data_IF_239274576229
#
_entry.id   IF_239274576229
#
_cell.length_a   1.000
_cell.length_b   1.000
_cell.length_c   1.000
_cell.angle_alpha   90.00
_cell.angle_beta   90.00
_cell.angle_gamma   90.00
#
_symmetry.space_group_name_H-M   'P 1'
#
loop_
_entity.id
_entity.type
_entity.pdbx_description
1 polymer ?
#
# COMPACT_ATOMS: atom_id res chain seq x y z
N UNK A 1 44.97 -22.38 10.61
CA UNK A 1 44.42 -21.47 9.91
C UNK A 1 43.38 -21.97 9.72
N UNK A 2 42.05 -20.79 10.68
CA UNK A 2 40.88 -20.80 10.97
C UNK A 2 39.91 -20.23 9.65
N UNK A 3 39.69 -20.70 8.83
CA UNK A 3 39.12 -20.02 7.38
C UNK A 3 37.71 -19.23 8.54
N UNK A 4 37.40 -18.05 8.44
CA UNK A 4 36.36 -17.49 8.87
C UNK A 4 35.01 -17.40 7.72
N UNK A 5 34.02 -18.70 8.03
CA UNK A 5 33.29 -18.46 7.10
C UNK A 5 32.62 -17.12 7.79
N UNK A 6 32.85 -15.55 6.64
CA UNK A 6 31.71 -15.11 6.61
C UNK A 6 30.53 -15.53 6.20
N UNK A 7 29.82 -15.09 7.21
CA UNK A 7 28.33 -15.12 7.06
C UNK A 7 27.56 -13.96 6.76
N UNK A 8 27.92 -14.02 5.24
CA UNK A 8 27.47 -12.92 4.21
C UNK A 8 25.86 -12.85 5.07
N UNK A 9 25.60 -12.19 5.37
CA UNK A 9 23.99 -11.70 5.69
C UNK A 9 23.33 -11.48 4.61
N UNK A 10 22.89 -12.43 4.33
CA UNK A 10 21.83 -11.90 3.18
C UNK A 10 20.88 -11.04 3.21
N UNK A 11 21.60 -10.01 2.83
CA UNK A 11 20.63 -8.49 2.98
C UNK A 11 19.36 -8.52 2.65
N UNK A 12 18.52 -9.61 1.24
CA UNK A 12 17.50 -9.89 1.34
C UNK A 12 16.87 -10.87 1.50
N UNK A 13 17.21 -11.28 2.57
CA UNK A 13 15.98 -12.21 3.23
C UNK A 13 14.82 -11.37 4.05
N UNK A 14 13.78 -12.18 3.40
CA UNK A 14 12.38 -11.98 3.71
C UNK A 14 11.96 -11.98 4.98
N UNK A 15 11.54 -11.39 6.14
CA UNK A 15 10.43 -12.05 7.17
C UNK A 15 9.32 -13.04 6.69
N UNK A 16 9.35 -14.11 8.06
CA UNK A 16 8.43 -15.03 7.37
C UNK A 16 6.84 -14.38 6.96
N UNK A 17 6.59 -13.11 8.15
CA UNK A 17 5.44 -12.40 7.67
C UNK A 17 5.01 -12.06 6.30
N UNK A 18 5.96 -11.92 5.58
CA UNK A 18 5.90 -11.39 3.90
C UNK A 18 5.07 -13.09 3.23
N UNK A 19 5.32 -14.09 3.48
CA UNK A 19 4.86 -15.32 3.06
C UNK A 19 3.60 -15.07 3.58
N UNK A 20 3.27 -15.07 4.98
CA UNK A 20 1.90 -14.97 5.20
C UNK A 20 1.27 -13.89 5.30
N UNK A 21 1.42 -12.46 4.53
CA UNK A 21 0.65 -12.07 3.87
C UNK A 21 0.19 -12.21 2.24
N UNK A 22 1.19 -12.68 2.09
CA UNK A 22 1.01 -13.33 0.42
C UNK A 22 0.35 -14.52 0.29
N UNK A 23 0.16 -15.73 1.37
CA UNK A 23 -0.75 -16.22 1.50
C UNK A 23 -2.42 -15.89 1.77
N UNK A 24 -2.31 -14.79 2.44
CA UNK A 24 -3.54 -14.09 3.32
C UNK A 24 -4.57 -13.71 1.69
N UNK A 25 -3.28 -12.85 1.18
CA UNK A 25 -3.72 -11.76 -0.49
C UNK A 25 -4.21 -12.73 -1.30
N UNK A 26 -3.47 -14.31 -1.49
CA UNK A 26 -4.06 -15.17 -2.49
C UNK A 26 -5.67 -16.19 -2.11
N UNK A 27 -5.73 -16.20 -0.48
CA UNK A 27 -7.24 -16.47 -0.35
C UNK A 27 -7.96 -15.54 -0.30
N UNK A 28 -7.79 -14.68 0.11
CA UNK A 28 -8.92 -13.36 -0.31
C UNK A 28 -9.59 -13.27 -1.48
N UNK A 29 -8.59 -13.26 -2.26
CA UNK A 29 -8.81 -13.16 -3.90
C UNK A 29 -9.65 -14.54 -4.52
N UNK A 30 -9.09 -15.98 -3.97
CA UNK A 30 -9.81 -16.87 -4.17
C UNK A 30 -11.25 -16.86 -3.17
N UNK A 31 -11.64 -16.13 -2.74
CA UNK A 31 -13.06 -16.35 -1.71
C UNK A 31 -13.89 -16.12 -2.85
N UNK A 32 -15.18 -16.93 -3.04
CA UNK A 32 -16.41 -16.57 -4.03
C UNK A 32 -17.12 -15.05 -2.90
N UNK A 33 -17.36 -14.30 -3.97
CA UNK A 33 -17.86 -13.15 -2.85
C UNK A 33 -19.14 -12.44 -3.36
N UNK A 34 -20.33 -12.73 -2.37
CA UNK A 34 -21.56 -12.38 -2.54
C UNK A 34 -21.84 -10.79 -2.24
N UNK A 35 -21.64 -10.16 -2.89
CA UNK A 35 -21.65 -8.60 -3.03
C UNK A 35 -22.98 -8.16 -2.29
N UNK A 36 -23.94 -8.75 -2.22
CA UNK A 36 -25.27 -8.29 -1.04
C UNK A 36 -24.89 -8.66 0.38
N UNK A 37 -24.68 -9.68 0.05
CA UNK A 37 -24.37 -10.52 1.89
C UNK A 37 -22.92 -9.73 2.60
N UNK A 38 -22.01 -9.29 1.55
CA UNK A 38 -21.04 -8.47 1.88
C UNK A 38 -20.62 -7.25 2.50
N UNK A 39 -21.66 -6.48 1.60
CA UNK A 39 -22.13 -5.16 1.69
C UNK A 39 -23.72 -4.66 3.08
N UNK A 40 -24.10 -5.90 3.45
CA UNK A 40 -25.03 -6.08 4.54
C UNK A 40 -24.29 -6.37 5.74
N UNK A 41 -23.04 -7.19 5.57
CA UNK A 41 -22.48 -7.94 6.62
C UNK A 41 -21.66 -6.18 7.25
N UNK A 42 -20.93 -5.57 6.15
CA UNK A 42 -19.97 -4.14 6.64
C UNK A 42 -20.71 -3.19 7.33
N UNK A 43 -22.32 -3.25 6.54
CA UNK A 43 -22.60 -2.02 7.23
C UNK A 43 -23.10 -2.25 8.62
N UNK A 44 -23.65 -3.69 8.48
CA UNK A 44 -23.66 -4.18 10.23
C UNK A 44 -22.11 -3.72 10.94
N UNK A 45 -21.00 -4.04 10.71
CA UNK A 45 -19.87 -4.11 11.56
C UNK A 45 -20.13 -2.32 11.86
N UNK A 46 -20.39 -1.70 10.54
CA UNK A 46 -20.36 -0.11 10.34
C UNK A 46 -20.90 0.31 12.01
N UNK A 47 -22.01 -0.28 11.96
CA UNK A 47 -23.11 0.39 13.14
C UNK A 47 -22.55 -0.44 14.55
N UNK A 48 -22.15 -1.36 14.62
CA UNK A 48 -21.57 -1.81 15.86
C UNK A 48 -20.22 -0.58 16.18
N UNK A 49 -19.26 -0.31 15.58
CA UNK A 49 -18.50 0.97 15.51
C UNK A 49 -19.37 1.98 15.74
N UNK A 50 -20.54 2.21 16.00
CA UNK A 50 -20.84 3.51 16.15
C UNK A 50 -20.30 4.71 15.25
N UNK A 51 -20.21 4.38 14.08
CA UNK A 51 -20.21 5.03 12.84
C UNK A 51 -21.05 5.86 12.69
N UNK A 52 -21.03 7.28 12.37
CA UNK A 52 -22.51 8.03 11.63
C UNK A 52 -23.64 7.61 10.83
N UNK A 53 -24.89 7.43 10.98
CA UNK A 53 -25.94 6.61 10.13
C UNK A 53 -25.97 6.84 8.73
N UNK A 54 -25.25 8.78 8.70
CA UNK A 54 -25.78 9.34 7.52
C UNK A 54 -24.69 8.85 6.69
N UNK A 55 -23.25 8.18 6.99
CA UNK A 55 -22.38 7.62 6.38
C UNK A 55 -22.70 6.49 5.25
N UNK A 56 -23.73 5.60 6.61
CA UNK A 56 -23.61 4.17 6.50
C UNK A 56 -24.63 4.36 5.37
N UNK A 57 -25.51 4.96 5.27
CA UNK A 57 -26.68 4.82 4.46
C UNK A 57 -26.03 5.31 3.50
N UNK A 58 -25.47 6.37 3.12
CA UNK A 58 -24.92 6.65 1.93
C UNK A 58 -24.00 5.75 0.95
N UNK A 59 -23.46 4.47 1.99
CA UNK A 59 -22.09 3.46 1.62
C UNK A 59 -22.93 2.95 0.47
N UNK A 60 -24.04 1.91 0.60
CA UNK A 60 -24.91 1.13 -0.49
C UNK A 60 -24.91 1.68 -1.76
N UNK A 61 -25.48 2.59 -1.93
CA UNK A 61 -25.80 3.55 -2.98
C UNK A 61 -24.87 4.29 -3.57
N UNK A 62 -23.55 5.05 -2.93
CA UNK A 62 -22.16 5.15 -3.68
C UNK A 62 -21.37 4.06 -4.09
N UNK A 63 -21.11 3.19 -3.26
CA UNK A 63 -20.52 1.92 -3.45
C UNK A 63 -20.10 1.64 -5.09
N UNK A 64 -21.17 1.23 -5.90
CA UNK A 64 -20.89 1.16 -7.43
C UNK A 64 -20.82 2.64 -8.22
N UNK A 65 -21.02 3.48 -7.90
CA UNK A 65 -21.07 4.37 -8.58
C UNK A 65 -19.11 4.77 -8.77
N UNK A 66 -18.05 4.82 -7.52
CA UNK A 66 -17.03 4.95 -7.77
C UNK A 66 -16.07 3.80 -7.72
N UNK A 67 -15.26 3.97 -8.18
CA UNK A 67 -13.99 2.88 -8.24
C UNK A 67 -13.65 3.01 -6.69
N UNK A 68 -13.16 1.87 -6.37
CA UNK A 68 -12.15 1.34 -5.25
C UNK A 68 -11.06 2.09 -4.86
N UNK A 69 -10.67 2.94 -6.17
CA UNK A 69 -9.07 3.74 -6.07
C UNK A 69 -9.99 5.29 -5.62
N UNK A 70 -11.15 5.75 -5.93
CA UNK A 70 -11.57 6.80 -5.05
C UNK A 70 -12.16 6.35 -3.75
N UNK A 71 -12.61 5.85 -3.48
CA UNK A 71 -12.69 5.50 -1.89
C UNK A 71 -11.39 5.06 -1.19
N UNK A 72 -10.37 4.78 -1.71
CA UNK A 72 -9.12 4.86 -0.95
C UNK A 72 -8.73 6.41 -1.03
N UNK A 73 -8.68 7.52 -1.98
CA UNK A 73 -8.12 8.73 -1.90
C UNK A 73 -9.08 9.12 -0.71
N UNK A 74 -10.30 8.95 -0.83
CA UNK A 74 -11.49 9.75 0.28
C UNK A 74 -10.82 9.67 1.71
N UNK A 75 -11.01 11.22 2.67
CA UNK A 75 -10.46 11.04 4.06
C UNK A 75 -12.06 10.72 4.69
N UNK A 76 -12.40 9.10 4.25
CA UNK A 76 -14.14 8.77 5.24
C UNK A 76 -13.53 7.84 5.99
N UNK A 77 -14.32 6.85 7.28
CA UNK A 77 -14.10 5.99 8.07
C UNK A 77 -13.83 4.73 7.47
N UNK A 78 -14.28 4.50 5.66
CA UNK A 78 -13.94 3.45 5.46
C UNK A 78 -12.61 2.82 4.86
N UNK A 79 -12.04 4.74 4.89
CA UNK A 79 -10.36 4.54 4.50
C UNK A 79 -9.46 3.61 5.26
N UNK A 80 -9.96 3.35 6.45
CA UNK A 80 -9.43 2.38 7.33
C UNK A 80 -9.83 0.88 6.92
N UNK A 81 -10.93 0.69 6.57
CA UNK A 81 -11.43 -0.49 6.15
C UNK A 81 -11.28 -1.50 5.01
N UNK A 82 -12.06 -0.55 4.16
CA UNK A 82 -11.64 -1.03 2.57
C UNK A 82 -10.55 -1.25 1.66
N UNK A 83 -9.84 -0.43 2.68
CA UNK A 83 -7.81 -0.67 2.25
C UNK A 83 -7.33 -1.63 1.65
N UNK A 84 -8.23 -2.77 1.90
CA UNK A 84 -7.18 -4.23 1.50
C UNK A 84 -7.65 -4.96 0.46
N UNK A 85 -9.16 -5.47 0.39
CA UNK A 85 -9.33 -5.79 -0.70
C UNK A 85 -9.81 -5.01 -2.32
N UNK A 86 -10.50 -3.93 -2.09
CA UNK A 86 -10.68 -3.42 -3.45
C UNK A 86 -9.51 -3.04 -4.05
N UNK A 87 -8.30 -2.68 -3.85
CA UNK A 87 -7.72 -1.62 -3.97
C UNK A 87 -6.73 -3.03 -5.46
N UNK A 88 -6.61 -4.15 -5.21
CA UNK A 88 -6.42 -5.40 -5.50
C UNK A 88 -6.82 -5.61 -7.04
N UNK A 89 -8.34 -5.52 -7.00
CA UNK A 89 -9.16 -6.24 -8.35
C UNK A 89 -9.09 -4.77 -9.07
N UNK A 90 -9.06 -3.68 -8.75
CA UNK A 90 -9.10 -2.71 -9.86
C UNK A 90 -7.95 -2.22 -10.09
N UNK A 91 -6.74 -2.48 -9.31
CA UNK A 91 -4.88 -1.72 -9.60
C UNK A 91 -4.93 -2.60 -10.81
N UNK A 92 -5.22 -3.74 -11.26
CA UNK A 92 -4.58 -4.65 -12.19
C UNK A 92 -5.29 -4.15 -13.54
N UNK A 93 -7.00 -3.49 -13.65
CA UNK A 93 -7.41 -3.18 -14.54
C UNK A 93 -6.36 -2.09 -14.73
N UNK A 94 -6.43 -1.00 -14.35
CA UNK A 94 -5.64 0.20 -14.04
C UNK A 94 -4.86 -0.02 -14.79
N UNK A 95 -3.94 -0.98 -14.21
CA UNK A 95 -2.59 -0.97 -14.95
C UNK A 95 -2.42 -1.32 -16.28
N UNK A 96 -3.44 -2.29 -16.49
CA UNK A 96 -3.97 -2.74 -17.90
C UNK A 96 -3.56 -1.50 -19.02
N UNK A 97 -4.84 -1.01 -18.44
CA UNK A 97 -5.47 0.51 -19.41
C UNK A 97 -4.51 1.56 -19.39
N UNK A 98 -3.36 1.67 -18.19
CA UNK A 98 -2.54 2.78 -18.28
C UNK A 98 -0.84 1.95 -18.68
N UNK A 99 -0.72 1.11 -18.93
CA UNK A 99 0.47 0.04 -19.18
C UNK A 99 1.24 1.23 -20.42
N UNK A 100 0.34 0.81 -21.36
CA UNK A 100 1.10 1.74 -23.15
C UNK A 100 1.59 3.44 -22.65
N UNK A 101 1.05 3.76 -21.27
CA UNK A 101 1.48 5.37 -20.84
C UNK A 101 2.75 5.10 -20.38
N UNK A 102 3.32 4.23 -19.90
CA UNK A 102 4.19 4.36 -19.08
C UNK A 102 5.49 3.68 -19.72
N UNK A 103 6.34 4.23 -20.70
CA UNK A 103 7.24 3.62 -21.25
C UNK A 103 8.98 4.04 -21.06
N UNK A 104 8.56 5.38 -20.45
CA UNK A 104 9.81 5.72 -19.78
C UNK A 104 10.36 5.82 -18.28
N UNK A 105 10.95 5.89 -17.51
CA UNK A 105 11.31 5.63 -16.35
C UNK A 105 10.70 7.00 -15.58
N UNK A 106 9.96 6.55 -14.49
CA UNK A 106 9.98 8.29 -13.49
C UNK A 106 10.34 8.12 -12.76
N UNK A 107 10.23 9.15 -11.75
CA UNK A 107 10.51 9.09 -10.56
C UNK A 107 9.56 9.73 -9.37
N UNK A 108 8.98 8.81 -8.34
CA UNK A 108 7.93 8.76 -7.25
C UNK A 108 8.49 9.22 -6.07
N UNK A 109 7.82 9.56 -5.29
CA UNK A 109 8.06 10.41 -3.70
C UNK A 109 7.38 9.67 -2.90
N UNK A 110 7.50 9.29 -1.67
CA UNK A 110 6.78 8.61 0.04
C UNK A 110 7.33 9.02 0.54
N UNK A 111 6.14 10.10 1.61
CA UNK A 111 6.46 10.26 3.00
C UNK A 111 5.98 9.15 3.82
N UNK A 112 6.81 8.53 4.56
CA UNK A 112 6.64 8.12 5.87
C UNK A 112 7.27 7.81 7.21
N UNK A 113 6.51 7.61 8.46
CA UNK A 113 7.53 7.55 9.96
C UNK A 113 7.32 6.29 9.60
N UNK A 114 9.09 5.89 10.14
CA UNK A 114 9.39 4.89 10.74
C UNK A 114 9.52 4.68 11.93
N UNK A 115 9.45 3.28 12.50
CA UNK A 115 10.55 3.40 13.88
C UNK A 115 12.15 3.61 13.96
N UNK A 116 12.62 3.77 14.77
CA UNK A 116 13.88 4.45 14.62
C UNK A 116 14.60 2.50 14.39
N UNK A 117 14.00 1.36 15.29
CA UNK A 117 14.36 0.25 14.60
C UNK A 117 14.09 -0.06 13.87
N UNK A 118 13.15 0.35 12.55
CA UNK A 118 13.09 -0.19 11.08
C UNK A 118 14.03 0.75 10.10
N UNK A 119 14.46 2.26 10.40
CA UNK A 119 14.93 2.75 9.84
C UNK A 119 16.67 2.85 10.33
N UNK A 120 16.61 1.98 11.38
CA UNK A 120 17.97 1.41 11.72
C UNK A 120 18.66 -0.02 10.44
N UNK A 121 17.59 -0.55 10.45
CA UNK A 121 17.18 -1.91 9.38
C UNK A 121 17.23 -1.40 7.95
N UNK A 122 16.75 -0.04 7.61
CA UNK A 122 17.35 0.33 6.36
C UNK A 122 18.78 0.65 6.33
N UNK A 123 19.13 1.00 7.30
CA UNK A 123 20.68 1.45 7.63
C UNK A 123 21.71 0.40 7.13
N UNK A 124 21.26 -0.44 7.47
CA UNK A 124 22.11 -1.99 7.89
C UNK A 124 22.29 -2.39 6.22
N UNK A 125 20.72 -2.62 5.51
CA UNK A 125 20.86 -3.31 5.09
C UNK A 125 21.03 -2.59 3.43
N UNK A 126 21.78 -1.74 3.44
CA UNK A 126 21.87 -0.46 1.97
C UNK A 126 22.52 -1.22 1.46
N UNK A 127 21.93 -1.43 -0.15
CA UNK A 127 22.61 -2.29 -1.26
C UNK A 127 21.76 -3.42 -1.33
N UNK A 128 21.37 -3.69 -0.72
CA UNK A 128 19.76 -4.74 -0.96
C UNK A 128 18.70 -4.30 -1.53
N UNK A 129 17.83 -5.22 -1.20
CA UNK A 129 16.28 -5.70 -1.55
C UNK A 129 15.61 -4.93 -0.23
N UNK A 130 14.79 -3.84 -0.74
CA UNK A 130 13.65 -3.42 0.28
C UNK A 130 12.32 -4.39 -0.24
N UNK A 131 11.43 -4.61 0.54
CA UNK A 131 10.02 -5.01 0.25
C UNK A 131 9.03 -4.29 1.29
N UNK A 132 8.40 -3.99 0.60
CA UNK A 132 7.19 -3.27 1.43
C UNK A 132 5.91 -4.32 1.22
N UNK A 133 5.17 -4.72 3.02
CA UNK A 133 4.22 -5.19 3.06
C UNK A 133 3.02 -4.77 3.33
N UNK A 134 3.01 -3.62 2.24
CA UNK A 134 1.93 -2.55 2.22
C UNK A 134 1.87 -1.92 0.66
N UNK A 135 0.44 -1.85 0.57
CA UNK A 135 0.64 -0.79 -0.67
C UNK A 135 1.65 0.38 -1.27
N UNK A 136 2.31 0.33 -1.99
CA UNK A 136 2.64 1.77 -2.36
C UNK A 136 1.71 2.54 -2.65
N UNK A 137 1.53 4.02 -2.10
CA UNK A 137 1.47 4.91 -2.46
C UNK A 137 2.62 5.78 -2.92
N UNK A 138 2.52 6.62 -3.85
CA UNK A 138 3.42 7.68 -4.11
C UNK A 138 2.74 8.59 -4.90
N UNK A 139 3.57 9.88 -4.62
CA UNK A 139 3.82 11.27 -5.81
C UNK A 139 4.53 11.28 -6.41
N UNK A 140 4.35 11.83 -7.92
CA UNK A 140 5.51 12.57 -8.83
C UNK A 140 5.46 13.74 -8.28
N UNK A 141 5.05 14.90 -7.37
CA UNK A 141 5.06 15.89 -6.51
C UNK A 141 5.92 15.44 -5.43
N UNK A 142 7.44 16.14 -5.19
CA UNK A 142 7.59 16.02 -3.74
C UNK A 142 7.11 16.52 -2.28
N UNK A 143 6.20 17.83 -2.61
CA UNK A 143 5.35 18.23 -1.82
C UNK A 143 4.17 17.80 -1.55
N UNK A 144 3.72 16.65 -2.54
CA UNK A 144 2.60 16.37 -1.36
C UNK A 144 2.70 14.99 -1.22
N UNK A 145 4.25 14.51 -1.41
CA UNK A 145 4.77 13.45 -0.36
C UNK A 145 5.23 13.31 1.06
N UNK A 146 6.02 15.24 0.97
CA UNK A 146 6.20 15.92 2.04
C UNK A 146 5.04 15.65 3.06
N UNK A 147 3.79 16.10 2.84
CA UNK A 147 2.65 16.54 3.95
C UNK A 147 2.64 15.28 4.42
N UNK A 148 2.78 14.04 3.89
CA UNK A 148 2.43 12.59 5.00
C UNK A 148 4.15 12.90 6.02
N UNK A 149 4.79 13.46 5.96
CA UNK A 149 5.71 13.88 7.25
C UNK A 149 5.65 14.42 8.01
N UNK A 150 4.73 15.36 7.53
CA UNK A 150 4.63 17.02 8.23
C UNK A 150 3.83 17.00 9.22
N UNK A 151 2.38 16.54 8.56
CA UNK A 151 0.84 16.24 9.60
C UNK A 151 0.73 14.90 10.58
N UNK A 152 2.18 14.45 11.73
CA UNK A 152 2.28 13.38 11.83
C UNK A 152 2.08 14.66 13.78
N UNK A 153 1.34 14.00 14.54
CA UNK A 153 1.06 14.87 16.09
C UNK A 153 2.26 14.60 16.98
N UNK A 154 3.18 15.62 16.72
CA UNK A 154 4.91 15.31 17.75
C UNK A 154 4.18 14.72 19.27
N UNK A 155 3.77 13.41 18.99
CA UNK A 155 4.20 12.83 20.28
C UNK A 155 4.53 11.64 20.57
N UNK A 156 4.97 11.11 19.92
CA UNK A 156 6.46 10.32 19.85
C UNK A 156 7.99 10.33 19.63
N UNK A 157 8.68 10.54 20.10
CA UNK A 157 10.04 11.09 20.07
C UNK A 157 10.87 9.92 19.80
N UNK A 158 10.15 8.66 18.89
CA UNK A 158 11.40 7.45 18.45
C UNK A 158 10.98 6.68 17.09
N UNK A 159 10.18 7.84 16.36
CA UNK A 159 10.29 7.57 14.77
C UNK A 159 10.80 8.50 14.49
N UNK A 160 10.98 7.79 12.83
CA UNK A 160 12.17 9.07 12.01
C UNK A 160 10.96 9.44 11.00
N UNK A 161 10.82 10.76 10.82
CA UNK A 161 10.30 10.84 9.24
C UNK A 161 11.26 10.53 8.21
N UNK A 162 10.79 9.71 7.07
CA UNK A 162 11.81 9.29 6.26
C UNK A 162 10.87 9.66 4.39
N UNK A 163 11.39 10.64 3.68
CA UNK A 163 11.13 10.62 2.51
C UNK A 163 11.26 9.77 1.14
N UNK A 164 11.10 8.83 0.57
CA UNK A 164 11.36 7.94 -0.62
C UNK A 164 11.71 8.45 -1.65
N UNK A 165 12.45 8.04 -2.25
CA UNK A 165 12.73 8.84 -3.73
C UNK A 165 12.98 7.34 -4.37
N UNK A 166 12.01 6.93 -5.61
CA UNK A 166 11.41 5.96 -5.83
C UNK A 166 12.05 6.31 -7.54
N UNK A 167 12.65 5.05 -8.38
CA UNK A 167 12.45 5.39 -9.67
C UNK A 167 12.20 4.14 -10.24
N UNK A 168 11.11 4.55 -10.53
CA UNK A 168 10.09 3.18 -11.42
C UNK A 168 10.57 2.85 -12.94
N UNK A 169 11.22 2.16 -13.38
CA UNK A 169 11.75 1.83 -14.93
C UNK A 169 10.64 0.75 -15.27
N UNK A 170 9.52 1.10 -16.47
CA UNK A 170 8.73 0.07 -16.63
C UNK A 170 9.26 -1.17 -17.79
N UNK A 171 10.41 -0.95 -17.97
CA UNK A 171 11.71 -2.05 -18.60
C UNK A 171 11.80 -3.26 -18.22
N UNK A 172 11.69 -2.71 -16.45
CA UNK A 172 12.67 -3.94 -15.58
C UNK A 172 11.14 -4.21 -14.95
N UNK A 173 10.01 -4.09 -15.21
CA UNK A 173 8.27 -4.30 -14.56
C UNK A 173 7.80 -5.61 -15.52
N UNK A 174 8.46 -5.29 -16.67
CA UNK A 174 7.86 -6.28 -17.60
C UNK A 174 7.61 -7.71 -17.31
N UNK A 175 8.53 -8.29 -16.42
CA UNK A 175 8.72 -9.59 -15.73
C UNK A 175 8.41 -9.52 -14.08
N UNK A 176 7.78 -8.36 -13.85
CA UNK A 176 7.05 -8.57 -12.48
C UNK A 176 5.87 -8.70 -12.55
N UNK A 177 4.70 -9.15 -11.74
CA UNK A 177 3.02 -9.50 -11.68
C UNK A 177 2.97 -8.25 -10.79
N UNK A 178 3.61 -6.83 -10.66
CA UNK A 178 3.39 -6.28 -9.62
C UNK A 178 2.38 -5.15 -10.62
N UNK A 179 1.47 -5.02 -10.39
CA UNK A 179 0.60 -4.00 -10.87
C UNK A 179 0.65 -2.44 -10.52
N UNK A 180 0.75 -1.45 -11.08
CA UNK A 180 0.86 0.01 -11.00
C UNK A 180 -0.30 0.93 -11.71
N UNK A 181 -0.98 1.92 -10.93
CA UNK A 181 -2.14 2.64 -12.05
C UNK A 181 -1.72 4.48 -11.03
N UNK A 182 -1.39 5.23 -12.22
CA UNK A 182 -1.72 6.43 -11.83
C UNK A 182 -3.09 6.91 -11.71
N UNK A 183 -3.23 7.59 -10.27
CA UNK A 183 -4.39 7.78 -9.90
C UNK A 183 -4.64 9.69 -10.42
N UNK A 184 -4.95 9.92 -11.08
CA UNK A 184 -5.61 11.56 -11.48
C UNK A 184 -6.89 11.30 -10.32
N UNK A 185 -6.65 12.77 -9.42
CA UNK A 185 -7.78 12.96 -8.55
C UNK A 185 -8.91 13.95 -9.87
#
# INVERSE_FOLDING_TARGET
MSEAVSNEQNLNQLPPSYMYSMIFKDIILEIDHDDNKSMNTLVNFCRQQNIPEIQINSLPCTYHQKSPVWWYSKSMFLHGMLNRALRMLNMERLHQEQSSNFQQAFTVYRGQELSQQDFQNLCDSKGGLLSFNNFLSTSKEKVVAMNFVQDSPHESTDNVSVIFIMTIDPSKISTSNTPFAMIDE
#
